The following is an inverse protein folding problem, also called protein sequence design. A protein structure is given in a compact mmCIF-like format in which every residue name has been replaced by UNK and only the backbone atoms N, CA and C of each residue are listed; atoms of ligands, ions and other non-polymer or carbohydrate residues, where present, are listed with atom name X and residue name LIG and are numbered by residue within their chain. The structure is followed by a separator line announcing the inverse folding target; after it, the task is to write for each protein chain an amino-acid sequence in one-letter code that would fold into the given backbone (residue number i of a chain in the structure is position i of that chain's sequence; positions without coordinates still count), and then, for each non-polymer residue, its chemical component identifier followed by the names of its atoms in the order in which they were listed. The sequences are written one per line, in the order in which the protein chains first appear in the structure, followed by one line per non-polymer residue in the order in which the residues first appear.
data_IF_276072379341
#
_entry.id   IF_276072379341
#
_cell.length_a   1.000
_cell.length_b   1.000
_cell.length_c   1.000
_cell.angle_alpha   90.00
_cell.angle_beta   90.00
_cell.angle_gamma   90.00
#
_symmetry.space_group_name_H-M   'P 1'
#
loop_
_entity.id
_entity.type
_entity.pdbx_description
1 polymer ?
#
# COMPACT_ATOMS: atom_id res chain seq x y z
N UNK A 1 -11.65 -15.63 31.08
CA UNK A 1 -11.71 -15.11 30.31
C UNK A 1 -12.77 -15.27 29.36
N UNK A 2 -13.79 -14.50 29.57
CA UNK A 2 -15.21 -14.98 28.94
C UNK A 2 -15.23 -14.98 27.17
N UNK A 3 -16.02 -16.44 26.89
CA UNK A 3 -15.48 -16.92 25.54
C UNK A 3 -16.56 -15.73 24.69
N UNK A 4 -17.29 -15.22 24.93
CA UNK A 4 -17.76 -14.20 23.84
C UNK A 4 -16.75 -12.79 23.67
N UNK A 5 -16.26 -12.44 24.70
CA UNK A 5 -15.14 -11.18 24.39
C UNK A 5 -14.15 -12.26 23.56
N UNK A 6 -13.67 -13.10 23.67
CA UNK A 6 -12.35 -13.92 22.81
C UNK A 6 -13.26 -13.95 20.82
N UNK A 7 -14.44 -14.06 21.05
CA UNK A 7 -15.31 -14.28 19.57
C UNK A 7 -15.27 -12.93 19.06
N UNK A 8 -15.54 -11.68 19.86
CA UNK A 8 -15.72 -10.60 19.48
C UNK A 8 -14.51 -9.65 19.25
N UNK A 9 -13.21 -10.22 19.85
CA UNK A 9 -11.98 -9.46 19.39
C UNK A 9 -11.20 -10.27 18.28
N UNK A 10 -11.55 -11.79 18.01
CA UNK A 10 -10.92 -12.64 16.80
C UNK A 10 -11.85 -12.20 15.57
N UNK A 11 -12.90 -11.43 15.60
CA UNK A 11 -14.02 -11.07 14.78
C UNK A 11 -13.50 -9.16 14.15
N UNK A 12 -13.00 -8.89 15.88
CA UNK A 12 -12.27 -7.34 14.92
C UNK A 12 -11.19 -7.51 14.31
N UNK A 13 -10.33 -8.67 14.60
CA UNK A 13 -8.56 -8.88 14.08
C UNK A 13 -9.10 -9.27 12.52
N UNK A 14 -9.58 -9.81 12.24
CA UNK A 14 -10.10 -10.18 11.29
C UNK A 14 -10.75 -9.51 10.09
N UNK A 15 -11.29 -8.74 10.42
CA UNK A 15 -11.62 -7.37 10.08
C UNK A 15 -10.77 -6.31 9.48
N UNK A 16 -9.68 -5.91 10.40
CA UNK A 16 -8.55 -5.45 10.13
C UNK A 16 -7.70 -5.85 9.73
N UNK A 17 -7.62 -7.05 9.58
CA UNK A 17 -6.50 -7.41 8.44
C UNK A 17 -7.24 -7.79 6.99
N UNK A 18 -8.67 -7.96 6.57
CA UNK A 18 -8.93 -7.53 5.66
C UNK A 18 -8.64 -6.12 5.37
N UNK A 19 -9.14 -5.47 5.28
CA UNK A 19 -8.76 -3.85 5.42
C UNK A 19 -7.41 -3.57 5.17
N UNK A 20 -6.51 -4.31 5.67
CA UNK A 20 -5.31 -3.55 5.68
C UNK A 20 -4.18 -4.56 4.29
N UNK A 21 -5.25 -5.14 3.86
CA UNK A 21 -4.71 -6.13 2.53
C UNK A 21 -5.10 -5.45 1.49
N UNK A 22 -6.84 -4.61 1.54
CA UNK A 22 -6.62 -4.10 0.13
C UNK A 22 -6.04 -2.90 0.31
N UNK A 23 -5.65 -2.21 1.56
CA UNK A 23 -4.54 -0.88 1.18
C UNK A 23 -3.26 -0.98 0.45
N UNK A 24 -2.80 -2.17 -0.06
CA UNK A 24 -1.14 -2.60 -0.22
C UNK A 24 -1.43 -2.52 -1.85
N UNK A 25 -2.88 -2.16 -2.57
CA UNK A 25 -2.41 -1.67 -3.96
C UNK A 25 -3.13 -0.12 -4.43
N UNK A 26 -2.68 0.89 -2.89
CA UNK A 26 -2.59 2.19 -3.55
C UNK A 26 -1.71 2.78 -4.21
N UNK A 27 -2.23 2.98 -5.19
CA UNK A 27 -1.32 3.44 -6.46
C UNK A 27 -0.59 4.60 -5.70
N UNK A 28 1.31 4.62 -5.70
CA UNK A 28 1.07 6.13 -5.20
C UNK A 28 1.44 6.88 -6.37
N UNK A 29 1.42 7.96 -5.54
CA UNK A 29 1.81 9.14 -7.21
C UNK A 29 2.69 9.36 -7.95
N UNK A 30 2.22 9.06 -8.84
CA UNK A 30 3.09 9.05 -10.31
C UNK A 30 3.91 10.46 -10.27
N UNK A 31 5.06 10.00 -10.70
CA UNK A 31 6.12 11.09 -10.70
C UNK A 31 5.81 12.08 -12.30
N UNK A 32 5.20 11.10 -12.99
CA UNK A 32 4.83 11.85 -14.19
C UNK A 32 3.44 11.29 -14.87
N UNK A 33 2.48 12.36 -15.71
CA UNK A 33 1.33 12.33 -15.93
C UNK A 33 1.56 12.26 -17.48
N UNK A 34 1.76 11.10 -18.34
CA UNK A 34 1.34 11.34 -20.04
C UNK A 34 2.63 10.19 -20.48
N UNK A 35 2.77 9.99 -21.35
CA UNK A 35 3.90 8.87 -22.53
C UNK A 35 4.11 9.55 -23.18
N UNK A 36 6.40 9.37 -22.64
CA UNK A 36 7.25 10.34 -23.50
C UNK A 36 6.85 9.04 -24.93
N UNK A 37 7.40 10.13 -25.57
CA UNK A 37 7.67 9.41 -27.38
C UNK A 37 8.93 8.86 -27.83
N UNK A 38 10.00 9.46 -27.02
CA UNK A 38 11.30 9.05 -26.66
C UNK A 38 12.41 8.42 -25.46
N UNK A 39 13.76 8.45 -25.74
CA UNK A 39 13.91 7.78 -24.46
C UNK A 39 14.50 8.49 -23.04
N UNK A 40 13.53 8.13 -22.13
CA UNK A 40 12.86 8.32 -20.90
C UNK A 40 13.18 7.66 -19.99
N UNK A 41 14.09 8.31 -18.77
CA UNK A 41 14.48 7.80 -17.63
C UNK A 41 13.51 8.13 -16.57
N UNK A 42 12.48 7.37 -16.29
CA UNK A 42 11.21 7.40 -15.61
C UNK A 42 11.59 6.26 -14.11
N UNK A 43 11.84 6.83 -13.49
CA UNK A 43 11.92 6.39 -11.96
C UNK A 43 11.39 7.16 -11.08
N UNK A 44 11.02 6.54 -10.05
CA UNK A 44 10.06 7.40 -8.89
C UNK A 44 11.10 7.76 -8.03
N UNK A 45 12.18 8.38 -8.17
CA UNK A 45 13.29 9.17 -7.81
C UNK A 45 14.05 7.63 -6.85
N UNK A 46 15.62 7.85 -6.56
CA UNK A 46 16.35 6.62 -5.70
C UNK A 46 17.92 7.53 -5.08
N UNK A 47 17.21 7.87 -3.76
CA UNK A 47 18.08 8.17 -3.07
C UNK A 47 18.72 9.32 -3.11
N UNK A 48 19.46 9.90 -1.77
CA UNK A 48 20.27 10.94 -1.34
C UNK A 48 21.32 11.47 -2.34
N UNK A 49 21.91 10.20 -3.57
CA UNK A 49 23.21 10.04 -4.00
C UNK A 49 22.48 9.23 -5.21
N UNK A 50 21.70 9.57 -6.13
CA UNK A 50 21.36 9.07 -7.59
C UNK A 50 23.17 9.73 -8.40
N UNK A 51 23.30 8.77 -8.65
CA UNK A 51 24.86 8.44 -8.98
C UNK A 51 24.99 7.87 -9.45
#
# INVERSE_FOLDING_TARGET
MNNKSIEMMKKLIEEKKQKGNSIKNSKKASKVIGKASKGVKVGNGGGLFDK
#
